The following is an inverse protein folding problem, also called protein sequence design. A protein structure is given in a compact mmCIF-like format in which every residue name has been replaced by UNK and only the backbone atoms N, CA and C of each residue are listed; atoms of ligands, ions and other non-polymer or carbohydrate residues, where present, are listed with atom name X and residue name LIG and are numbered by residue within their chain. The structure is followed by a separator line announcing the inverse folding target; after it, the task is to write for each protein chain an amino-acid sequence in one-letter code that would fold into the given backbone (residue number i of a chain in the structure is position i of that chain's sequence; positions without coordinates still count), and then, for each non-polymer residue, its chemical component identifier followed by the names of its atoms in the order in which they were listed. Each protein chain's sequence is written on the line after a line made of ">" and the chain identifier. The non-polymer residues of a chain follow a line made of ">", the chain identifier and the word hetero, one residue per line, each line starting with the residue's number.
data_IF_763761956006
#
_entry.id   IF_763761956006
#
_cell.length_a   1.000
_cell.length_b   1.000
_cell.length_c   1.000
_cell.angle_alpha   90.00
_cell.angle_beta   90.00
_cell.angle_gamma   90.00
#
_symmetry.space_group_name_H-M   'P 1'
#
loop_
_entity.id
_entity.type
_entity.pdbx_description
1 polymer ?
#
# COMPACT_ATOMS: atom_id res chain seq x y z
N UNK A 1 -11.07 -9.72 2.00
CA UNK A 1 -9.66 -9.43 1.49
C UNK A 1 -9.92 -8.92 -0.27
N UNK A 2 -8.95 -8.17 -0.30
CA UNK A 2 -8.61 -7.93 -1.68
C UNK A 2 -7.26 -7.55 -1.93
N UNK A 3 -6.96 -8.05 -3.10
CA UNK A 3 -5.48 -8.52 -3.67
C UNK A 3 -5.09 -7.67 -4.74
N UNK A 4 -4.32 -6.62 -4.72
CA UNK A 4 -3.33 -5.74 -6.12
C UNK A 4 -2.42 -5.75 -6.04
N UNK A 5 -1.90 -5.66 -7.50
CA UNK A 5 -0.47 -5.21 -7.52
C UNK A 5 -0.06 -3.52 -7.86
N UNK A 6 0.36 -2.87 -7.58
CA UNK A 6 0.18 -1.35 -8.16
C UNK A 6 1.85 -0.86 -8.44
N UNK A 7 1.79 -0.12 -8.91
CA UNK A 7 2.67 0.55 -10.11
C UNK A 7 3.08 2.04 -9.89
N UNK A 8 2.20 2.29 -8.85
CA UNK A 8 2.54 3.72 -8.57
C UNK A 8 3.81 4.14 -7.89
N UNK A 9 4.12 5.52 -8.20
CA UNK A 9 5.54 5.86 -7.64
C UNK A 9 5.43 5.39 -5.97
N UNK A 10 4.59 5.99 -4.83
CA UNK A 10 4.41 6.24 -3.94
C UNK A 10 4.12 4.80 -3.08
N UNK A 11 4.11 3.67 -3.92
CA UNK A 11 4.46 2.68 -3.58
C UNK A 11 5.64 1.70 -3.56
N UNK A 12 6.36 1.99 -4.36
CA UNK A 12 7.90 1.58 -5.04
C UNK A 12 8.51 2.82 -4.29
N UNK A 13 8.60 3.89 -4.21
CA UNK A 13 9.58 5.05 -3.02
C UNK A 13 9.26 4.47 -1.39
N UNK A 14 8.16 3.58 -1.23
CA UNK A 14 8.16 3.54 0.03
C UNK A 14 8.97 2.36 1.12
N UNK A 15 8.73 1.56 -0.70
CA UNK A 15 9.35 0.48 -0.53
C UNK A 15 11.05 0.43 -0.52
N UNK A 16 11.30 0.99 -1.58
CA UNK A 16 12.81 1.42 -1.60
C UNK A 16 13.60 2.21 -0.50
N UNK A 17 12.93 3.21 -0.11
CA UNK A 17 13.41 3.89 1.36
C UNK A 17 13.91 3.06 2.48
N UNK A 18 12.55 1.96 2.89
CA UNK A 18 12.91 0.70 3.43
C UNK A 18 14.20 -0.22 3.39
N UNK A 19 13.92 -0.20 1.82
CA UNK A 19 15.41 -1.51 1.62
C UNK A 19 16.97 -0.36 1.45
N UNK A 20 16.43 0.83 1.33
CA UNK A 20 17.92 1.86 1.70
C UNK A 20 18.77 1.70 3.27
N UNK A 21 17.70 1.94 4.33
CA UNK A 21 17.98 1.43 5.31
C UNK A 21 18.39 0.32 5.93
N UNK A 22 17.93 -0.89 5.20
CA UNK A 22 18.31 -1.84 5.53
C UNK A 22 19.98 -1.82 4.83
N UNK A 23 20.40 -1.48 4.25
CA UNK A 23 22.00 -1.58 3.67
C UNK A 23 22.64 -0.44 3.89
N UNK A 24 22.20 0.19 4.57
CA UNK A 24 23.35 1.73 4.78
C UNK A 24 23.69 2.21 3.33
N UNK A 25 22.95 1.79 2.53
CA UNK A 25 23.63 2.46 1.58
C UNK A 25 22.74 3.28 0.77
N UNK A 26 22.83 4.53 0.12
CA UNK A 26 21.56 5.38 -0.66
C UNK A 26 20.95 4.67 -1.89
N UNK A 27 19.58 4.87 -1.81
CA UNK A 27 18.25 3.99 -2.32
C UNK A 27 18.90 4.00 -3.91
N UNK A 28 19.43 2.51 -4.47
CA UNK A 28 20.03 2.39 -6.04
C UNK A 28 18.77 1.18 -5.97
N UNK A 29 17.70 1.16 -5.36
CA UNK A 29 16.86 -0.53 -5.18
C UNK A 29 16.02 0.14 -6.49
N UNK A 30 15.88 -0.07 -8.26
CA UNK A 30 15.39 -0.05 -8.88
C UNK A 30 14.53 -1.52 -8.13
N UNK A 31 13.15 -1.07 -8.12
CA UNK A 31 12.46 -2.07 -8.16
C UNK A 31 12.31 -2.41 -9.27
N UNK A 32 12.49 -3.78 -9.77
CA UNK A 32 12.24 -4.24 -11.12
C UNK A 32 10.99 -4.16 -11.57
N UNK A 33 10.80 -4.45 -12.84
CA UNK A 33 9.41 -4.00 -13.19
C UNK A 33 8.73 -5.12 -12.82
N UNK A 34 9.03 -6.75 -13.28
CA UNK A 34 8.92 -8.09 -12.36
C UNK A 34 8.27 -8.13 -10.82
N UNK A 35 8.82 -6.63 -10.11
CA UNK A 35 8.45 -6.81 -8.99
C UNK A 35 7.39 -5.79 -8.09
N UNK A 36 6.24 -5.50 -9.32
CA UNK A 36 5.11 -4.61 -8.40
C UNK A 36 4.72 -5.13 -7.31
N UNK A 37 5.05 -4.35 -6.28
CA UNK A 37 4.36 -4.16 -5.08
C UNK A 37 2.87 -4.82 -4.73
N UNK A 38 2.87 -5.94 -4.01
CA UNK A 38 1.83 -6.92 -3.61
C UNK A 38 1.28 -6.27 -2.75
N UNK A 39 -0.19 -6.12 -2.63
CA UNK A 39 -0.87 -4.69 -2.01
C UNK A 39 -2.64 -6.03 -1.10
N UNK A 40 -2.75 -5.76 -0.14
CA UNK A 40 -3.76 -6.20 0.49
C UNK A 40 -4.83 -5.66 1.37
N UNK A 41 -5.68 -5.13 0.74
CA UNK A 41 -6.67 -4.30 1.75
C UNK A 41 -7.64 -5.75 2.55
N UNK A 42 -7.02 -5.71 4.01
CA UNK A 42 -8.32 -5.69 4.88
C UNK A 42 -9.07 -5.27 5.61
N UNK A 43 -9.98 -5.86 6.54
CA UNK A 43 -10.53 -5.11 7.42
C UNK A 43 -9.97 -4.62 8.48
N UNK A 44 -9.92 -3.19 8.89
CA UNK A 44 -9.32 -2.44 9.84
C UNK A 44 -9.86 -2.80 11.15
N UNK A 45 -9.93 -4.06 11.72
CA UNK A 45 -10.51 -4.67 13.22
C UNK A 45 -9.18 -5.18 13.31
N UNK A 46 -8.37 -4.53 13.99
CA UNK A 46 -7.11 -4.89 15.29
C UNK A 46 -7.30 -5.27 16.31
N UNK A 47 -7.57 -6.18 16.96
CA UNK A 47 -7.92 -7.35 18.17
C UNK A 47 -6.57 -7.00 18.80
N UNK A 48 -5.83 -7.83 18.08
CA UNK A 48 -4.18 -8.06 18.47
C UNK A 48 -3.42 -7.46 17.62
N UNK A 49 -2.16 -6.78 18.43
CA UNK A 49 -0.71 -6.71 17.37
C UNK A 49 0.48 -7.00 18.43
N UNK A 50 1.16 -7.92 17.45
CA UNK A 50 2.57 -8.14 18.25
C UNK A 50 3.65 -7.22 17.52
N UNK A 51 4.42 -6.86 18.12
CA UNK A 51 5.60 -6.16 17.41
C UNK A 51 4.93 -4.43 17.41
N UNK A 52 4.09 -4.10 18.16
CA UNK A 52 3.86 -2.66 17.81
C UNK A 52 4.91 -1.64 18.64
N UNK A 53 5.83 -2.24 19.36
CA UNK A 53 6.98 -1.89 20.16
C UNK A 53 8.04 -1.30 18.92
N UNK A 54 8.13 -1.95 18.07
CA UNK A 54 8.54 -1.89 16.64
C UNK A 54 8.68 -1.13 15.81
N UNK A 55 7.07 -0.61 15.78
CA UNK A 55 6.73 0.12 14.50
C UNK A 55 6.57 1.73 14.55
N UNK A 56 6.99 2.75 13.30
CA UNK A 56 6.64 4.00 13.84
C UNK A 56 6.24 4.11 12.04
N UNK A 57 5.60 5.47 12.32
CA UNK A 57 4.58 5.92 11.32
C UNK A 57 5.54 7.14 10.70
N UNK A 58 5.36 6.83 9.14
CA UNK A 58 6.33 7.83 8.27
C UNK A 58 5.17 8.38 6.78
N UNK A 59 5.56 9.82 6.35
CA UNK A 59 4.94 10.14 5.20
C UNK A 59 6.22 10.50 4.34
N UNK A 60 5.44 10.18 3.26
CA UNK A 60 6.71 10.43 2.11
C UNK A 60 7.14 11.90 1.78
N UNK A 61 5.82 12.73 1.98
CA UNK A 61 6.17 14.34 1.50
C UNK A 61 5.22 15.00 3.11
N UNK A 62 5.62 16.54 2.96
CA UNK A 62 4.58 16.96 4.31
C UNK A 62 3.02 17.19 3.86
N UNK A 63 3.04 17.28 2.12
CA UNK A 63 1.91 17.21 1.59
C UNK A 63 1.38 15.96 1.33
N UNK A 64 1.95 14.70 2.13
CA UNK A 64 1.32 13.52 1.54
C UNK A 64 0.06 13.28 2.68
N UNK A 65 -0.95 12.44 2.09
CA UNK A 65 -1.80 11.95 2.64
C UNK A 65 -1.93 10.97 3.27
N UNK A 66 -1.12 10.13 2.23
CA UNK A 66 -0.22 8.76 3.18
C UNK A 66 -0.07 8.46 4.66
N UNK A 67 -0.34 7.70 5.14
CA UNK A 67 1.13 7.13 6.89
C UNK A 67 1.18 6.05 6.35
N UNK A 68 2.39 5.82 5.98
CA UNK A 68 2.93 4.49 6.24
C UNK A 68 3.71 3.41 7.30
N UNK A 69 3.28 2.51 7.74
CA UNK A 69 4.10 2.32 9.18
C UNK A 69 5.23 1.22 9.05
N UNK A 70 6.38 1.18 9.23
CA UNK A 70 7.38 0.61 8.94
C UNK A 70 7.97 -0.12 10.32
N UNK A 71 8.75 -1.15 10.09
CA UNK A 71 9.46 -1.97 11.70
C UNK A 71 10.77 -1.03 11.54
N UNK A 72 11.47 -0.61 12.25
CA UNK A 72 12.10 -0.03 12.58
C UNK A 72 13.28 -0.71 13.16
N UNK A 73 13.47 -1.91 13.56
CA UNK A 73 14.17 -2.81 13.15
C UNK A 73 14.89 -3.11 11.91
N UNK A 74 14.11 -3.49 11.07
CA UNK A 74 14.38 -4.55 9.60
C UNK A 74 13.76 -3.07 8.22
N UNK A 75 13.30 -2.08 8.87
CA UNK A 75 12.52 -1.22 7.65
C UNK A 75 12.06 -1.93 6.98
N UNK A 76 11.40 -2.91 7.37
CA UNK A 76 10.50 -3.20 5.90
C UNK A 76 8.70 -2.42 6.44
N UNK A 77 8.57 -2.23 4.89
CA UNK A 77 6.85 -1.90 4.76
C UNK A 77 6.13 -2.38 5.56
N UNK A 78 5.30 -2.52 6.76
CA UNK A 78 3.93 -3.07 7.24
C UNK A 78 2.56 -2.53 6.16
N UNK A 79 2.24 -1.38 6.04
CA UNK A 79 0.95 -1.53 5.34
C UNK A 79 1.13 0.46 5.46
N UNK A 80 0.19 0.95 4.96
CA UNK A 80 -0.39 2.00 4.65
C UNK A 80 -1.95 2.46 4.86
N UNK A 81 -2.01 3.66 5.58
CA UNK A 81 -3.12 4.51 6.28
C UNK A 81 -3.36 5.63 5.50
N UNK A 82 -4.63 5.92 4.80
CA UNK A 82 -5.10 6.84 3.93
C UNK A 82 -6.14 7.23 3.84
N UNK A 83 -6.50 8.46 4.45
CA UNK A 83 -7.90 9.15 4.62
C UNK A 83 -9.05 7.79 3.52
N UNK A 84 -8.84 8.42 2.75
CA UNK A 84 -10.11 7.62 1.96
C UNK A 84 -10.65 6.18 2.73
N UNK A 85 -9.83 5.71 3.39
CA UNK A 85 -9.70 4.27 3.75
C UNK A 85 -10.89 4.49 5.00
N UNK A 86 -11.34 5.93 5.45
CA UNK A 86 -12.44 6.10 6.36
C UNK A 86 -11.99 5.02 7.52
N UNK A 87 -10.89 4.85 7.93
CA UNK A 87 -10.61 3.49 9.06
C UNK A 87 -11.43 2.34 8.81
N UNK A 88 -12.11 2.09 8.30
CA UNK A 88 -12.37 0.88 7.40
C UNK A 88 -11.47 -0.37 6.89
N UNK A 89 -10.70 -0.07 6.11
CA UNK A 89 -9.71 -0.96 5.37
C UNK A 89 -8.08 -0.72 5.65
N UNK A 90 -7.28 -1.70 6.01
CA UNK A 90 -5.60 -1.55 6.27
C UNK A 90 -5.34 -2.12 4.87
N UNK A 91 -4.45 -1.38 4.83
CA UNK A 91 -3.69 -1.85 3.28
C UNK A 91 -2.12 -2.52 3.96
N UNK A 92 -2.26 -3.59 3.61
CA UNK A 92 -0.83 -4.47 4.00
C UNK A 92 0.35 -5.12 2.84
N UNK A 93 1.43 -4.70 3.55
CA UNK A 93 2.40 -5.56 2.65
C UNK A 93 2.88 -6.78 3.25
N UNK A 94 2.21 -8.27 3.09
CA UNK A 94 2.65 -9.24 3.48
C UNK A 94 3.94 -9.82 3.56
N UNK A 95 4.77 -9.37 2.83
CA UNK A 95 6.32 -10.12 2.53
C UNK A 95 6.73 -9.86 3.98
N UNK A 96 6.64 -9.08 4.93
CA UNK A 96 7.11 -8.87 6.16
C UNK A 96 6.44 -8.57 6.86
N UNK A 97 4.94 -8.98 7.15
CA UNK A 97 4.21 -8.93 8.69
C UNK A 97 3.29 -10.22 7.97
N UNK A 98 2.46 -10.43 9.18
CA UNK A 98 1.98 -11.91 8.96
C UNK A 98 0.06 -11.35 9.45
N UNK A 99 -1.08 -12.12 8.91
CA UNK A 99 -2.30 -11.95 9.60
C UNK A 99 -2.80 -12.71 9.46
N UNK A 100 -3.79 -12.68 10.53
CA UNK A 100 -4.97 -14.09 10.56
C UNK A 100 -6.21 -14.14 9.60
N UNK A 101 -5.83 -13.13 8.57
CA UNK A 101 -6.65 -13.16 7.26
C UNK A 101 -6.17 -14.00 6.56
N UNK A 102 -7.62 -14.95 5.94
CA UNK A 102 -6.86 -15.39 4.22
C UNK A 102 -6.41 -14.63 3.73
N UNK A 103 -5.53 -14.57 3.23
CA UNK A 103 -4.86 -14.24 1.78
C UNK A 103 -4.71 -14.86 0.46
N UNK A 104 -5.39 -15.96 0.47
CA UNK A 104 -5.12 -16.76 -1.07
C UNK A 104 -6.43 -16.31 -1.65
N UNK A 105 -6.49 -14.83 -2.33
CA UNK A 105 -7.64 -14.39 -2.94
C UNK A 105 -6.79 -14.17 -4.36
N UNK A 106 -7.64 -14.07 -5.38
CA UNK A 106 -7.10 -13.94 -6.89
C UNK A 106 -6.90 -12.49 -6.97
N UNK A 107 -5.57 -12.21 -7.68
CA UNK A 107 -5.48 -11.00 -8.35
C UNK A 107 -6.50 -9.93 -8.83
N UNK A 108 -7.23 -9.10 -7.99
CA UNK A 108 -8.44 -8.10 -8.56
C UNK A 108 -7.89 -7.25 -9.55
N UNK A 109 -6.70 -6.91 -9.69
CA UNK A 109 -6.24 -6.22 -10.34
C UNK A 109 -4.72 -5.36 -10.27
N UNK A 110 -3.90 -5.15 -11.39
CA UNK A 110 -3.03 -4.39 -11.60
C UNK A 110 -3.76 -2.69 -12.18
N UNK A 111 -2.86 -1.77 -10.72
CA UNK A 111 -2.92 -0.37 -10.51
C UNK A 111 -1.91 0.75 -10.45
N UNK A 112 -2.51 1.84 -11.32
CA UNK A 112 -1.60 2.96 -11.31
C UNK A 112 -0.13 2.66 -12.48
N UNK A 113 -0.19 1.95 -13.07
CA UNK A 113 1.01 1.77 -14.09
C UNK A 113 1.36 3.00 -15.09
N UNK A 114 0.49 3.86 -14.90
CA UNK A 114 0.60 5.18 -15.68
C UNK A 114 2.61 6.00 -14.53
N UNK A 115 2.18 5.38 -13.62
CA UNK A 115 3.55 5.81 -12.86
C UNK A 115 4.70 5.13 -13.04
N UNK A 116 4.54 3.86 -13.93
CA UNK A 116 5.88 3.19 -14.09
C UNK A 116 6.23 3.39 -15.71
N UNK A 117 7.59 2.89 -15.88
CA UNK A 117 8.69 3.11 -17.07
C UNK A 117 7.63 2.62 -18.25
N UNK A 118 7.75 3.37 -19.46
CA UNK A 118 6.96 3.44 -20.24
C UNK A 118 7.94 2.45 -21.58
N UNK A 119 8.58 2.03 -21.33
CA UNK A 119 8.99 0.60 -21.74
C UNK A 119 8.83 -0.59 -21.27
N UNK A 120 8.25 -0.49 -20.45
CA UNK A 120 7.85 -1.33 -19.36
C UNK A 120 6.30 -2.06 -19.63
N UNK A 121 6.27 -3.36 -19.93
CA UNK A 121 4.85 -4.37 -20.52
C UNK A 121 5.02 -5.38 -18.88
N UNK A 122 3.82 -4.96 -18.07
CA UNK A 122 3.80 -6.05 -17.12
C UNK A 122 3.49 -7.55 -17.60
N UNK A 123 3.86 -8.27 -16.99
CA UNK A 123 3.61 -9.25 -17.59
C UNK A 123 2.46 -10.02 -17.89
N UNK A 124 1.87 -10.76 -18.78
CA UNK A 124 0.79 -10.50 -19.13
C UNK A 124 -0.01 -11.34 -17.97
N UNK A 125 -1.24 -11.37 -17.23
CA UNK A 125 -1.74 -12.29 -16.42
C UNK A 125 -3.51 -12.47 -17.04
N UNK A 126 -3.44 -13.57 -17.32
CA UNK A 126 -4.64 -13.79 -18.39
C UNK A 126 -5.99 -13.03 -17.81
N UNK A 127 -6.93 -12.61 -17.88
CA UNK A 127 -8.17 -11.85 -17.46
C UNK A 127 -7.85 -10.85 -16.09
N UNK A 128 -6.85 -10.46 -15.80
CA UNK A 128 -6.62 -9.35 -15.05
C UNK A 128 -6.87 -8.47 -15.35
N UNK A 129 -7.04 -6.95 -14.66
CA UNK A 129 -7.81 -5.91 -15.29
C UNK A 129 -6.67 -4.85 -14.72
N UNK A 130 -5.62 -4.16 -16.38
CA UNK A 130 -4.63 -3.81 -16.46
C UNK A 130 -5.53 -2.03 -15.98
N UNK A 131 -4.71 -1.02 -15.08
CA UNK A 131 -5.17 0.32 -14.93
C UNK A 131 -3.60 1.09 -15.10
N UNK A 132 -3.93 2.12 -16.38
CA UNK A 132 -2.73 2.94 -16.32
C UNK A 132 -3.39 4.31 -15.17
N UNK A 133 -4.27 4.54 -15.52
CA UNK A 133 -4.54 5.69 -14.10
C UNK A 133 -6.20 5.56 -14.70
N UNK A 134 -6.90 6.53 -13.53
CA UNK A 134 -8.05 6.81 -13.55
C UNK A 134 -8.94 8.17 -14.70
N UNK A 135 -7.54 8.32 -15.58
CA UNK A 135 -7.81 9.55 -16.10
C UNK A 135 -8.93 9.38 -17.82
N UNK A 136 -8.48 8.06 -18.00
CA UNK A 136 -9.76 7.30 -19.40
C UNK A 136 -10.80 7.19 -18.59
N UNK A 137 -11.78 7.30 -19.44
CA UNK A 137 -13.32 7.38 -19.27
C UNK A 137 -13.56 5.78 -19.47
N UNK A 138 -12.98 4.58 -20.41
CA UNK A 138 -13.19 3.21 -19.93
C UNK A 138 -12.36 3.29 -19.03
N UNK A 139 -11.50 3.03 -18.23
CA UNK A 139 -10.82 2.88 -17.11
C UNK A 139 -11.90 3.31 -15.71
N UNK A 140 -11.92 4.34 -15.81
CA UNK A 140 -13.16 5.12 -14.88
C UNK A 140 -14.49 3.98 -14.45
N UNK A 141 -14.71 3.53 -15.56
CA UNK A 141 -15.79 2.90 -15.66
C UNK A 141 -15.43 1.11 -14.87
N UNK A 142 -14.77 1.03 -15.72
CA UNK A 142 -14.19 -0.82 -14.56
C UNK A 142 -13.70 -0.64 -13.83
N UNK A 143 -12.88 0.92 -13.08
CA UNK A 143 -12.97 1.19 -11.58
C UNK A 143 -14.25 1.11 -11.12
N UNK A 144 -14.79 1.71 -11.06
CA UNK A 144 -16.08 2.31 -10.81
C UNK A 144 -16.85 1.03 -10.33
N UNK A 145 -16.62 -0.28 -11.13
CA UNK A 145 -16.80 -1.50 -10.67
C UNK A 145 -16.18 -2.46 -9.95
N UNK A 146 -14.70 -2.04 -9.61
CA UNK A 146 -13.89 -2.99 -8.85
C UNK A 146 -13.95 -2.00 -7.51
N UNK A 147 -14.19 -0.69 -7.60
CA UNK A 147 -14.36 0.11 -6.34
C UNK A 147 -15.54 0.14 -5.48
N UNK A 148 -16.82 -0.34 -6.27
CA UNK A 148 -18.16 -0.94 -5.67
C UNK A 148 -17.74 -1.97 -4.90
N UNK A 149 -16.74 -2.69 -5.23
CA UNK A 149 -16.74 -3.65 -4.15
C UNK A 149 -15.67 -3.76 -2.83
N UNK A 150 -14.45 -2.68 -3.58
CA UNK A 150 -13.75 -2.14 -2.52
C UNK A 150 -14.75 -1.17 -1.49
N UNK A 151 -15.75 -0.59 -2.30
CA UNK A 151 -16.42 0.54 -1.16
C UNK A 151 -17.36 -0.18 -0.41
N UNK A 152 -18.24 -1.47 -0.86
CA UNK A 152 -18.80 -2.50 -0.19
C UNK A 152 -17.95 -3.05 0.66
N UNK A 153 -16.77 -3.48 0.46
CA UNK A 153 -15.31 -3.79 1.26
C UNK A 153 -14.84 -3.12 2.68
N UNK A 154 -15.55 -1.76 2.57
CA UNK A 154 -14.65 -0.70 3.44
C UNK A 154 -16.11 -0.07 3.79
N UNK A 155 -17.28 -0.56 3.60
CA UNK A 155 -18.57 -0.34 4.46
C UNK A 155 -18.33 -1.48 5.52
N UNK A 156 -18.70 -1.01 6.62
CA UNK A 156 -18.90 -1.88 7.85
C UNK A 156 -20.12 -1.98 8.07
N UNK A 157 -20.40 -3.21 8.35
CA UNK A 157 -21.72 -3.98 8.72
C UNK A 157 -21.81 -4.83 9.73
N UNK A 158 -20.89 -4.53 10.36
CA UNK A 158 -20.96 -5.05 12.24
C UNK A 158 -20.10 -3.44 12.72
N UNK A 159 -20.31 -3.88 13.76
CA UNK A 159 -19.67 -2.97 15.13
C UNK A 159 -18.13 -3.36 14.90
N UNK A 160 -17.08 -2.24 15.36
CA UNK A 160 -15.79 -2.73 15.47
C UNK A 160 -15.11 -3.46 16.69
N UNK A 161 -14.77 -4.89 16.76
CA UNK A 161 -14.16 -5.44 17.94
C UNK A 161 -12.61 -4.64 18.18
N UNK A 162 -11.80 -4.08 17.55
CA UNK A 162 -10.63 -3.88 17.68
C UNK A 162 -10.41 -2.44 17.19
N UNK A 163 -9.35 -1.95 17.02
CA UNK A 163 -9.20 -0.41 17.17
C UNK A 163 -8.71 -0.12 15.54
N UNK A 164 -8.48 0.46 15.15
CA UNK A 164 -8.74 1.23 13.73
C UNK A 164 -7.45 1.02 13.41
N UNK A 165 -7.08 1.25 11.91
CA UNK A 165 -5.77 1.47 11.30
C UNK A 165 -5.69 3.01 11.89
N UNK A 166 -6.26 4.31 11.74
CA UNK A 166 -6.38 5.08 12.52
C UNK A 166 -5.78 5.87 13.67
N UNK A 167 -6.40 4.76 14.52
CA UNK A 167 -5.80 4.61 16.16
C UNK A 167 -4.93 3.84 16.51
N UNK A 168 -4.61 2.76 15.33
CA UNK A 168 -3.22 2.45 15.74
C UNK A 168 -2.63 3.49 15.41
N UNK A 169 -2.51 4.03 14.63
CA UNK A 169 -1.50 5.12 13.93
C UNK A 169 -1.37 6.31 14.82
N UNK A 170 -2.28 6.76 15.09
CA UNK A 170 -2.10 7.77 16.17
C UNK A 170 -1.66 6.99 17.23
N UNK A 171 -1.69 5.93 17.87
CA UNK A 171 -0.85 5.27 18.94
C UNK A 171 0.61 4.89 18.83
N UNK A 172 1.17 5.72 17.89
CA UNK A 172 2.47 5.93 17.10
C UNK A 172 3.33 7.41 17.53
N UNK A 173 2.59 8.00 17.36
CA UNK A 173 2.92 9.41 17.85
C UNK A 173 2.67 9.95 15.91
N UNK A 174 3.28 11.16 16.58
CA UNK A 174 3.13 12.11 15.58
C UNK A 174 4.33 11.15 13.66
N UNK A 175 3.73 11.11 12.90
CA UNK A 175 4.24 10.41 11.91
C UNK A 175 5.42 11.73 11.37
N UNK A 176 6.76 10.87 11.25
CA UNK A 176 8.01 11.46 10.59
C UNK A 176 7.98 11.83 8.79
N UNK A 177 8.17 13.21 8.73
CA UNK A 177 7.89 13.35 6.88
C UNK A 177 9.69 12.82 6.64
N UNK A 178 9.48 12.12 5.41
CA UNK A 178 10.50 11.74 5.07
C UNK A 178 11.18 12.76 4.10
N UNK A 179 10.51 13.75 2.91
CA UNK A 179 10.92 14.64 2.47
C UNK A 179 11.79 14.01 1.06
N UNK A 180 10.94 13.07 0.75
CA UNK A 180 10.97 12.18 -0.95
C UNK A 180 10.17 13.53 -1.70
N UNK A 181 11.12 13.56 -3.11
CA UNK A 181 10.61 14.25 -4.24
C UNK A 181 9.51 13.38 -4.89
N UNK A 182 8.63 14.11 -5.47
CA UNK A 182 8.27 12.98 -6.54
C UNK A 182 9.03 13.27 -7.74
N UNK A 183 8.23 11.95 -8.28
CA UNK A 183 8.99 11.15 -9.88
C UNK A 183 10.57 10.94 -9.87
N UNK A 184 11.15 10.65 -8.52
CA UNK A 184 12.76 10.74 -8.81
C UNK A 184 13.05 9.58 -8.02
N UNK A 185 12.37 8.54 -7.96
CA UNK A 185 12.13 7.21 -7.18
C UNK A 185 13.22 5.92 -8.36
N UNK A 186 13.43 6.46 -9.19
CA UNK A 186 13.80 5.74 -10.41
C UNK A 186 14.96 6.45 -11.34
N UNK A 187 15.42 7.66 -11.18
CA UNK A 187 16.81 8.24 -11.66
C UNK A 187 17.72 7.15 -11.58
#
# INVERSE_FOLDING_TARGET
>A
VQYFRCGCEDCRQGIEWGESKKKNKPSICKVMPDQLPHLYYIPADIISIKGKEFMSAYKLREDGKSIRLYCNQCWSLIGVEHPNYKSNVFLIFPKHCKTNCDLSVPLTAIVYMIDYPEDYEPPPEDDVPLFHSRKYKQEQIRWSKISLVAKNFSQRTKPREGISFTELVASLGTPTTLGLENGKAFV
#
